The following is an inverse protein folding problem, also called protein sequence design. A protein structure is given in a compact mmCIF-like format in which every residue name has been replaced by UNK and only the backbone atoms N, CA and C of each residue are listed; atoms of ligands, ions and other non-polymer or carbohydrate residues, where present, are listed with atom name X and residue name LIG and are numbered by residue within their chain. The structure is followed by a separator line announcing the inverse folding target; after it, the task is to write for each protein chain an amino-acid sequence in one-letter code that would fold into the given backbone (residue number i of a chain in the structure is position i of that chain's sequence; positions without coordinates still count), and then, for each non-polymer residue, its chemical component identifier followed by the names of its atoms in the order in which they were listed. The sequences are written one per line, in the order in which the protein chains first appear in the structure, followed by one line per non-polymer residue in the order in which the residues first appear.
data_IF_193423087570
#
_entry.id   IF_193423087570
#
_cell.length_a   1.000
_cell.length_b   1.000
_cell.length_c   1.000
_cell.angle_alpha   90.00
_cell.angle_beta   90.00
_cell.angle_gamma   90.00
#
_symmetry.space_group_name_H-M   'P 1'
#
loop_
_entity.id
_entity.type
_entity.pdbx_description
1 polymer ?
#
# COMPACT_ATOMS: atom_id res chain seq x y z
N UNK A 1 -18.44 6.15 1.87
CA UNK A 1 -17.90 6.87 0.33
C UNK A 1 -16.88 5.97 -0.48
N UNK A 2 -17.52 5.61 -1.22
CA UNK A 2 -16.74 4.81 -2.48
C UNK A 2 -17.53 4.05 -3.45
N UNK A 3 -19.08 4.05 -3.47
CA UNK A 3 -19.91 3.97 -4.08
C UNK A 3 -20.49 5.57 -5.00
N UNK A 4 -19.55 6.38 -4.84
CA UNK A 4 -20.02 7.89 -5.00
C UNK A 4 -19.24 8.63 -6.32
N UNK A 5 -18.36 8.00 -7.56
CA UNK A 5 -17.98 8.42 -8.03
C UNK A 5 -16.45 9.20 -8.07
N UNK A 6 -15.83 9.21 -7.06
CA UNK A 6 -14.90 9.67 -6.23
C UNK A 6 -13.87 8.47 -7.01
N UNK A 7 -12.57 9.44 -7.29
CA UNK A 7 -11.32 9.16 -8.28
C UNK A 7 -10.60 7.90 -7.48
N UNK A 8 -10.21 6.74 -7.51
CA UNK A 8 -9.65 5.80 -7.32
C UNK A 8 -8.42 5.78 -6.44
N UNK A 9 -7.64 6.87 -6.16
CA UNK A 9 -6.72 7.92 -5.61
C UNK A 9 -7.11 8.33 -3.98
N UNK A 10 -8.13 9.06 -4.68
CA UNK A 10 -8.99 9.49 -3.66
C UNK A 10 -9.80 8.98 -2.48
N UNK A 11 -10.43 7.48 -2.71
CA UNK A 11 -11.12 6.69 -2.74
C UNK A 11 -10.39 5.60 -1.55
N UNK A 12 -9.10 5.11 -1.95
CA UNK A 12 -7.52 4.34 -0.85
C UNK A 12 -7.39 5.62 -0.29
N UNK A 13 -7.39 7.07 -0.33
CA UNK A 13 -6.49 7.57 0.41
C UNK A 13 -7.26 8.10 1.74
N UNK A 14 -9.00 8.20 1.52
CA UNK A 14 -9.78 8.39 2.62
C UNK A 14 -9.56 6.35 3.53
N UNK A 15 -9.39 5.64 2.79
CA UNK A 15 -9.41 4.21 3.32
C UNK A 15 -8.21 4.36 4.52
N UNK A 16 -7.24 4.50 4.15
CA UNK A 16 -6.32 4.72 4.88
C UNK A 16 -6.61 5.65 6.00
N UNK A 17 -7.19 6.69 5.89
CA UNK A 17 -7.04 7.76 6.83
C UNK A 17 -8.46 6.91 8.08
N UNK A 18 -9.05 6.57 7.19
CA UNK A 18 -10.27 6.14 8.15
C UNK A 18 -9.92 5.11 8.79
N UNK A 19 -8.86 4.02 8.91
CA UNK A 19 -8.23 3.02 9.41
C UNK A 19 -7.37 3.21 10.25
N UNK A 20 -6.43 4.26 9.79
CA UNK A 20 -5.53 5.05 11.07
C UNK A 20 -6.50 5.40 12.08
N UNK A 21 -7.78 6.61 11.74
CA UNK A 21 -8.37 6.83 12.80
C UNK A 21 -8.84 5.60 13.95
N UNK A 22 -9.09 4.21 13.57
CA UNK A 22 -9.85 3.87 14.09
C UNK A 22 -8.61 2.69 14.84
N UNK A 23 -7.79 2.88 14.66
CA UNK A 23 -6.51 1.77 14.84
C UNK A 23 -5.43 2.89 15.47
N UNK A 24 -5.47 3.37 16.69
CA UNK A 24 -4.21 3.81 17.46
C UNK A 24 -2.65 3.27 17.02
N UNK A 25 -1.98 3.64 15.95
CA UNK A 25 -0.01 3.80 16.20
C UNK A 25 -0.53 2.92 15.32
N UNK A 26 -1.26 2.66 13.98
CA UNK A 26 -1.27 2.12 12.99
C UNK A 26 -0.99 3.25 11.51
N UNK A 27 0.28 2.86 10.68
CA UNK A 27 0.01 3.90 9.35
C UNK A 27 -0.46 2.96 8.11
N UNK A 28 -1.07 3.28 7.45
CA UNK A 28 -1.86 2.55 6.26
C UNK A 28 -0.99 2.70 5.10
N UNK A 29 -0.75 1.92 4.22
CA UNK A 29 -0.90 2.42 2.32
C UNK A 29 -1.43 1.10 2.07
N UNK A 30 -1.72 1.88 0.46
CA UNK A 30 -2.32 0.99 -0.51
C UNK A 30 -1.42 0.88 -1.93
N UNK A 31 -0.77 0.35 -2.26
CA UNK A 31 -0.40 -0.10 -3.72
C UNK A 31 -0.64 -0.82 -4.57
N UNK A 32 -0.30 -0.63 -5.80
CA UNK A 32 -1.21 -1.00 -6.66
C UNK A 32 0.30 -2.11 -7.40
N UNK A 33 0.12 -3.05 -8.58
CA UNK A 33 1.17 -3.52 -9.24
C UNK A 33 1.15 -2.89 -10.84
N UNK A 34 1.77 -2.50 -12.09
CA UNK A 34 1.17 -2.00 -12.91
C UNK A 34 1.72 -3.38 -14.05
N UNK A 35 1.54 -3.12 -15.14
CA UNK A 35 1.66 -4.05 -16.19
C UNK A 35 2.92 -4.82 -16.33
N UNK A 36 3.81 -3.99 -15.89
CA UNK A 36 5.44 -4.36 -16.21
C UNK A 36 5.72 -4.75 -14.39
N UNK A 37 4.40 -5.74 -14.04
CA UNK A 37 4.86 -6.21 -12.70
C UNK A 37 5.51 -5.42 -11.56
N UNK A 38 5.70 -3.73 -11.45
CA UNK A 38 6.55 -2.45 -10.49
C UNK A 38 4.91 -2.47 -9.69
N UNK A 39 5.67 -2.47 -8.50
CA UNK A 39 4.78 -1.57 -7.43
C UNK A 39 4.43 0.18 -7.69
N UNK A 40 3.05 0.59 -7.64
CA UNK A 40 3.19 1.62 -7.62
C UNK A 40 1.89 2.50 -6.46
N UNK A 41 2.84 3.41 -6.56
CA UNK A 41 2.03 3.97 -4.82
C UNK A 41 0.59 4.51 -5.35
N UNK A 42 -0.20 4.24 -4.40
CA UNK A 42 -1.98 4.44 -4.74
C UNK A 42 -2.10 5.58 -3.78
N UNK A 43 -2.11 5.08 -2.57
CA UNK A 43 -2.42 5.69 -1.37
C UNK A 43 -1.07 5.77 0.09
N UNK A 44 -0.70 6.61 0.38
CA UNK A 44 0.05 6.76 1.68
C UNK A 44 0.08 7.90 2.36
N UNK A 45 -0.68 8.24 3.04
CA UNK A 45 -1.22 9.81 3.70
C UNK A 45 0.17 9.91 4.86
N UNK A 46 -0.33 9.06 5.62
CA UNK A 46 0.43 9.11 6.63
C UNK A 46 2.12 8.36 6.85
N UNK A 47 2.01 7.87 5.80
CA UNK A 47 3.36 6.79 5.51
C UNK A 47 4.71 8.29 4.89
N UNK A 48 5.72 7.93 5.59
CA UNK A 48 7.01 9.28 5.17
C UNK A 48 7.22 9.27 3.66
N UNK A 49 7.64 10.35 3.06
CA UNK A 49 7.69 9.96 1.75
C UNK A 49 9.27 9.39 1.13
N UNK A 50 9.98 9.23 1.83
CA UNK A 50 11.47 8.39 1.52
C UNK A 50 11.21 7.12 1.66
N UNK A 51 10.46 6.68 2.45
CA UNK A 51 9.65 5.53 2.20
C UNK A 51 8.83 4.60 1.05
N UNK A 52 8.22 5.57 0.67
CA UNK A 52 7.02 5.88 -0.12
C UNK A 52 7.64 5.59 -1.94
N UNK A 53 8.73 6.73 -1.66
CA UNK A 53 9.87 6.75 -2.74
C UNK A 53 10.47 5.32 -2.83
N UNK A 54 11.08 4.65 -1.82
CA UNK A 54 11.87 4.05 -1.98
C UNK A 54 11.28 2.45 -2.47
N UNK A 55 9.89 2.41 -1.96
CA UNK A 55 9.24 1.53 -2.59
C UNK A 55 8.57 1.48 -4.06
N UNK A 56 8.18 2.48 -4.57
CA UNK A 56 8.14 2.86 -6.04
C UNK A 56 9.04 2.14 -6.86
N UNK A 57 7.99 1.88 -7.89
CA UNK A 57 8.74 1.21 -9.32
C UNK A 57 10.00 -0.33 -8.68
N UNK A 58 9.41 -0.78 -7.63
CA UNK A 58 9.78 -1.80 -7.38
C UNK A 58 9.65 -3.39 -8.15
N UNK A 59 10.28 -4.19 -8.29
CA UNK A 59 9.40 -4.99 -9.27
C UNK A 59 9.12 -5.98 -8.31
N UNK A 60 8.05 -6.77 -8.36
CA UNK A 60 7.66 -7.48 -7.14
C UNK A 60 8.11 -9.35 -7.31
N UNK A 61 7.89 -9.80 -5.86
CA UNK A 61 8.51 -10.97 -6.24
C UNK A 61 8.93 -11.71 -4.52
N UNK A 62 9.00 -12.70 -4.62
CA UNK A 62 9.26 -13.63 -3.48
C UNK A 62 9.95 -13.35 -2.02
N UNK A 63 11.06 -12.25 -2.24
CA UNK A 63 11.72 -11.99 -1.10
C UNK A 63 11.78 -10.17 -1.45
N UNK A 64 10.98 -9.35 -1.84
CA UNK A 64 10.71 -8.30 -1.95
C UNK A 64 9.83 -7.65 -1.17
N UNK A 65 10.48 -7.46 0.09
CA UNK A 65 9.88 -7.03 1.66
C UNK A 65 8.20 -7.87 1.89
N UNK A 66 7.33 -6.86 2.61
CA UNK A 66 6.19 -7.87 3.04
C UNK A 66 5.15 -7.85 1.73
N UNK A 67 5.14 -6.19 0.95
CA UNK A 67 4.42 -5.87 0.16
C UNK A 67 4.79 -6.50 -1.18
N UNK A 68 5.68 -6.97 -1.60
CA UNK A 68 6.42 -7.14 -3.13
C UNK A 68 5.86 -8.68 -3.00
N UNK A 69 6.01 -9.32 -1.92
CA UNK A 69 6.12 -10.52 -1.32
C UNK A 69 4.20 -11.54 -1.38
N UNK A 70 3.11 -10.22 -0.99
CA UNK A 70 2.23 -10.70 -0.72
C UNK A 70 1.67 -10.09 -2.14
N UNK A 71 2.43 -9.16 -3.06
CA UNK A 71 1.91 -9.21 -4.09
C UNK A 71 2.20 -10.19 -5.48
N UNK A 72 3.16 -10.50 -5.40
CA UNK A 72 3.85 -11.54 -5.67
C UNK A 72 3.20 -13.32 -5.40
N UNK A 73 3.17 -13.53 -4.26
CA UNK A 73 2.05 -15.13 -3.95
C UNK A 73 1.17 -14.69 -3.89
N UNK A 74 -0.03 -13.54 -4.04
CA UNK A 74 -1.37 -13.70 -3.90
C UNK A 74 -1.57 -13.96 -2.55
N UNK A 75 -1.25 -13.74 -1.61
CA UNK A 75 -1.57 -14.04 -0.47
C UNK A 75 -1.30 -12.99 0.34
N UNK A 76 -2.22 -13.42 1.80
CA UNK A 76 -1.67 -12.32 3.06
C UNK A 76 -0.41 -12.75 3.42
N UNK A 77 0.11 -11.83 3.96
CA UNK A 77 1.87 -11.32 4.52
C UNK A 77 1.49 -10.58 5.60
N UNK A 78 2.25 -11.77 7.01
CA UNK A 78 2.28 -10.65 8.10
C UNK A 78 3.57 -11.17 8.28
N UNK A 79 4.45 -9.74 8.97
CA UNK A 79 5.66 -9.88 9.61
C UNK A 79 5.87 -9.25 11.11
N UNK A 80 5.52 -9.94 11.97
CA UNK A 80 5.48 -9.94 13.10
C UNK A 80 7.23 -9.16 13.89
N UNK A 81 8.28 -8.96 13.34
CA UNK A 81 9.67 -8.36 13.73
C UNK A 81 10.03 -7.88 12.98
N UNK A 82 10.46 -6.30 13.00
CA UNK A 82 11.26 -4.95 12.46
C UNK A 82 12.43 -4.75 13.28
#
# INVERSE_FOLDING_TARGET
MIANGSSLEETARELCLEMEARLPGVICSIVSVDSAAMLRQLAAPSLPDPFSAAIDGVMIGPDVGSCGAAAYLRTAVLVTRT
#
